data_IF_714595507397
#
_entry.id   IF_714595507397
#
_cell.length_a   1.000
_cell.length_b   1.000
_cell.length_c   1.000
_cell.angle_alpha   90.00
_cell.angle_beta   90.00
_cell.angle_gamma   90.00
#
_symmetry.space_group_name_H-M   'P 1'
#
loop_
_entity.id
_entity.type
_entity.pdbx_description
1 polymer ?
#
# COMPACT_ATOMS: atom_id res chain seq x y z
N UNK A 1 19.43 13.51 3.15
CA UNK A 1 18.07 13.29 3.05
C UNK A 1 17.30 13.14 4.32
N UNK A 2 16.34 13.93 5.16
CA UNK A 2 15.76 14.07 6.29
C UNK A 2 14.87 13.52 6.53
N UNK A 3 14.41 12.29 7.60
CA UNK A 3 13.26 11.34 7.84
C UNK A 3 12.86 11.78 8.56
N UNK A 4 11.50 12.23 8.48
CA UNK A 4 10.27 12.87 9.47
C UNK A 4 9.68 11.78 9.97
N UNK A 5 9.52 11.20 10.94
CA UNK A 5 8.21 10.54 12.11
C UNK A 5 7.50 11.07 12.66
N UNK A 6 5.98 11.41 12.48
CA UNK A 6 4.95 11.92 13.12
C UNK A 6 3.77 11.31 13.25
N UNK A 7 3.00 11.53 14.21
CA UNK A 7 1.63 10.88 13.71
C UNK A 7 0.68 12.12 13.62
N UNK A 8 1.25 13.68 13.67
CA UNK A 8 0.34 14.14 12.89
C UNK A 8 0.39 14.42 11.66
N UNK A 9 -1.05 14.38 10.55
CA UNK A 9 -0.99 14.41 9.21
C UNK A 9 -1.05 15.48 8.76
N UNK A 10 -1.18 16.76 9.71
CA UNK A 10 -1.40 18.04 9.07
C UNK A 10 0.36 18.47 8.82
N UNK A 11 1.17 18.21 9.83
CA UNK A 11 2.80 18.14 9.80
C UNK A 11 3.12 17.68 8.64
N UNK A 12 2.81 16.35 8.57
CA UNK A 12 3.54 15.29 7.07
C UNK A 12 2.84 15.96 5.60
N UNK A 13 1.79 16.48 5.71
CA UNK A 13 1.24 16.96 4.82
C UNK A 13 1.86 18.42 4.43
N UNK A 14 2.23 19.19 5.35
CA UNK A 14 2.78 20.48 4.71
C UNK A 14 4.41 20.26 4.43
N UNK A 15 4.83 19.26 5.23
CA UNK A 15 6.26 19.09 5.26
C UNK A 15 7.14 17.90 4.11
N UNK A 16 6.16 16.69 4.30
CA UNK A 16 6.79 15.71 3.66
C UNK A 16 6.26 15.17 1.95
N UNK A 17 7.03 15.18 0.88
CA UNK A 17 7.02 15.15 -0.49
C UNK A 17 7.10 13.75 -0.93
N UNK A 18 7.51 13.09 -0.07
CA UNK A 18 7.19 11.35 -0.11
C UNK A 18 7.08 10.94 1.21
N UNK A 19 6.40 9.58 1.21
CA UNK A 19 5.78 8.83 2.33
C UNK A 19 6.24 7.31 2.35
N UNK A 20 6.62 7.12 3.38
CA UNK A 20 7.27 5.50 3.54
C UNK A 20 6.27 5.09 4.13
N UNK A 21 5.83 3.85 3.32
CA UNK A 21 4.80 2.65 3.89
C UNK A 21 5.62 1.70 4.62
N UNK A 22 5.80 1.15 5.56
CA UNK A 22 6.43 -0.06 5.99
C UNK A 22 5.15 -1.29 6.83
N UNK A 23 5.21 -2.01 5.76
CA UNK A 23 4.40 -3.76 6.12
C UNK A 23 5.01 -4.75 5.62
N UNK A 24 4.51 -5.93 6.41
CA UNK A 24 5.57 -6.79 6.58
C UNK A 24 6.85 -7.08 6.06
N UNK A 25 7.52 -6.04 6.56
CA UNK A 25 8.70 -6.11 6.25
C UNK A 25 9.42 -5.80 4.86
N UNK A 26 8.39 -5.20 4.30
CA UNK A 26 8.45 -4.59 3.18
C UNK A 26 8.32 -3.06 3.33
N UNK A 27 9.10 -2.18 2.09
CA UNK A 27 9.13 -0.50 2.55
C UNK A 27 8.99 -0.15 0.89
N UNK A 28 7.65 0.40 1.40
CA UNK A 28 7.19 0.91 -0.22
C UNK A 28 7.37 2.73 -0.16
N UNK A 29 7.84 2.84 -1.15
CA UNK A 29 7.79 4.85 -1.13
C UNK A 29 6.85 5.12 -1.85
N UNK A 30 5.52 6.01 -1.62
CA UNK A 30 4.47 6.72 -2.20
C UNK A 30 5.36 8.47 -2.43
N UNK A 31 5.25 8.69 -3.67
CA UNK A 31 5.57 10.33 -3.96
C UNK A 31 4.52 10.95 -3.27
N UNK A 32 4.78 12.13 -3.04
CA UNK A 32 3.79 13.31 -2.60
C UNK A 32 3.35 13.03 -0.92
N UNK A 33 2.18 13.70 -0.54
CA UNK A 33 2.11 14.37 0.95
C UNK A 33 1.26 12.87 1.35
N UNK A 34 0.81 13.20 2.48
CA UNK A 34 0.23 12.16 3.31
C UNK A 34 -1.40 11.57 2.76
N UNK A 35 -1.80 12.66 1.96
CA UNK A 35 -3.60 12.38 1.59
C UNK A 35 -3.00 11.73 0.06
N UNK A 36 -2.04 11.87 -0.94
CA UNK A 36 -1.35 11.13 -2.04
C UNK A 36 -1.29 9.42 -1.15
N UNK A 37 -0.52 9.93 -0.45
CA UNK A 37 -0.49 8.44 0.30
C UNK A 37 -1.16 7.75 0.28
N UNK A 38 -2.81 7.99 1.00
CA UNK A 38 -3.23 7.04 2.04
C UNK A 38 -4.55 6.95 0.28
N UNK A 39 -4.73 7.42 -0.56
CA UNK A 39 -5.55 7.19 -1.84
C UNK A 39 -4.58 6.33 -2.57
N UNK A 40 -3.10 6.33 -2.84
CA UNK A 40 -2.48 5.42 -3.60
C UNK A 40 -2.34 3.50 -2.50
N UNK A 41 -2.70 3.99 -1.09
CA UNK A 41 -2.32 3.16 -0.70
C UNK A 41 -3.49 2.27 -0.48
N UNK A 42 -4.47 2.98 -0.03
CA UNK A 42 -6.13 1.94 -0.63
C UNK A 42 -5.94 1.45 -1.98
N UNK A 43 -5.98 2.10 -3.05
CA UNK A 43 -5.95 1.55 -4.57
C UNK A 43 -5.26 0.36 -4.40
N UNK A 44 -3.61 0.50 -3.89
CA UNK A 44 -2.73 -0.66 -3.89
C UNK A 44 -3.56 -1.52 -3.51
N UNK A 45 -3.93 -1.69 -1.82
CA UNK A 45 -4.73 -2.83 -1.49
C UNK A 45 -5.70 -3.37 -2.01
N UNK A 46 -6.66 -2.53 -2.82
CA UNK A 46 -7.79 -3.30 -3.38
C UNK A 46 -7.40 -4.01 -4.27
N UNK A 47 -6.36 -3.61 -5.23
CA UNK A 47 -5.78 -4.09 -6.43
C UNK A 47 -5.04 -5.74 -5.86
N UNK A 48 -4.13 -5.57 -4.96
CA UNK A 48 -4.03 -6.98 -3.92
C UNK A 48 -4.92 -7.77 -3.78
N UNK A 49 -5.56 -7.11 -2.74
CA UNK A 49 -7.10 -7.93 -2.55
C UNK A 49 -7.78 -8.79 -4.05
N UNK A 50 -7.90 -8.33 -4.93
CA UNK A 50 -8.66 -8.24 -6.36
C UNK A 50 -7.93 -9.69 -6.80
N UNK A 51 -6.13 -8.98 -7.05
CA UNK A 51 -5.52 -10.50 -7.17
C UNK A 51 -5.48 -11.73 -6.70
N UNK A 52 -5.42 -11.73 -5.63
CA UNK A 52 -5.59 -12.40 -4.39
C UNK A 52 -6.96 -12.88 -4.28
N UNK A 53 -7.85 -12.75 -5.18
CA UNK A 53 -9.21 -13.16 -5.07
C UNK A 53 -9.11 -14.22 -6.63
N UNK A 54 -9.25 -13.77 -7.12
CA UNK A 54 -8.82 -14.55 -8.72
C UNK A 54 -7.19 -15.55 -8.71
N UNK A 55 -6.33 -15.24 -8.09
CA UNK A 55 -5.52 -16.01 -7.81
C UNK A 55 -6.25 -17.69 -7.08
N UNK A 56 -6.99 -17.32 -6.07
CA UNK A 56 -7.67 -18.56 -5.39
C UNK A 56 -8.68 -19.50 -6.22
N UNK A 57 -9.36 -18.35 -6.78
CA UNK A 57 -10.20 -18.69 -7.46
C UNK A 57 -9.93 -19.75 -8.82
N UNK A 58 -8.47 -19.43 -9.36
CA UNK A 58 -7.58 -20.21 -10.05
C UNK A 58 -7.12 -21.95 -9.36
N UNK A 59 -6.75 -21.27 -7.94
CA UNK A 59 -6.09 -22.42 -7.05
C UNK A 59 -7.65 -23.52 -7.35
N UNK A 60 -8.86 -23.20 -6.50
CA UNK A 60 -9.71 -23.94 -6.34
C UNK A 60 -10.02 -24.75 -7.52
N UNK A 61 -9.95 -24.09 -9.18
CA UNK A 61 -10.32 -24.84 -10.08
C UNK A 61 -9.48 -25.75 -11.14
N UNK A 62 -8.10 -25.80 -10.77
CA UNK A 62 -7.05 -26.26 -10.60
C UNK A 62 -6.78 -27.76 -9.42
N UNK A 63 -7.41 -27.80 -8.47
CA UNK A 63 -7.52 -28.78 -7.55
C UNK A 63 -8.72 -29.54 -7.89
N UNK A 64 -9.94 -29.09 -8.75
CA UNK A 64 -10.79 -29.74 -8.80
C UNK A 64 -10.23 -30.88 -10.44
N UNK A 65 -9.60 -30.76 -10.89
CA UNK A 65 -8.92 -31.37 -11.74
C UNK A 65 -8.23 -32.96 -11.77
N UNK A 66 -8.09 -33.17 -10.36
CA UNK A 66 -7.14 -33.69 -10.14
C UNK A 66 -8.01 -35.33 -9.24
#
# INVERSE_FOLDING_TARGET
TMIIISHDRHFLNSVCTHMADMDYGTLKVYPGNYDDYMQASMQARERQVAANARAKDRITELQDFV
#
